data_IF_784521433618
#
_entry.id   IF_784521433618
#
_cell.length_a   1.000
_cell.length_b   1.000
_cell.length_c   1.000
_cell.angle_alpha   90.00
_cell.angle_beta   90.00
_cell.angle_gamma   90.00
#
_symmetry.space_group_name_H-M   'P 1'
#
loop_
_entity.id
_entity.type
_entity.pdbx_description
1 polymer ?
#
# COMPACT_ATOMS: atom_id res chain seq x y z
N UNK A 1 -10.68 7.21 -13.67
CA UNK A 1 -10.71 8.37 -12.88
C UNK A 1 -9.40 8.61 -11.87
N UNK A 2 -8.20 9.31 -12.05
CA UNK A 2 -7.41 9.60 -11.06
C UNK A 2 -7.93 10.58 -10.00
N UNK A 3 -7.81 10.55 -8.40
CA UNK A 3 -8.19 11.12 -7.65
C UNK A 3 -7.16 11.95 -6.77
N UNK A 4 -6.47 13.30 -7.13
CA UNK A 4 -5.53 13.79 -6.13
C UNK A 4 -6.19 14.43 -4.81
N UNK A 5 -5.69 13.51 -3.82
CA UNK A 5 -6.19 14.16 -2.07
C UNK A 5 -5.20 14.64 -1.29
N UNK A 6 -4.75 16.04 -1.31
CA UNK A 6 -4.00 16.96 -0.85
C UNK A 6 -4.37 16.89 0.73
N UNK A 7 -3.16 17.00 1.32
CA UNK A 7 -3.32 17.84 2.59
C UNK A 7 -1.61 18.75 2.26
N UNK A 8 -1.69 19.48 4.08
CA UNK A 8 -0.66 20.35 3.95
C UNK A 8 0.41 19.73 4.36
N UNK A 9 0.40 17.98 4.61
CA UNK A 9 1.89 17.13 4.07
C UNK A 9 2.40 17.03 2.82
N UNK A 10 1.45 17.24 1.86
CA UNK A 10 1.27 16.40 0.61
C UNK A 10 2.54 17.61 -0.11
N UNK A 11 3.62 17.17 -0.52
CA UNK A 11 4.47 17.86 -1.00
C UNK A 11 3.89 18.53 -2.35
N UNK A 12 4.64 19.53 -3.00
CA UNK A 12 4.16 19.71 -4.09
C UNK A 12 4.44 19.14 -5.36
N UNK A 13 5.98 18.09 -5.50
CA UNK A 13 6.36 17.68 -6.19
C UNK A 13 5.71 16.22 -6.39
N UNK A 14 5.19 15.75 -5.63
CA UNK A 14 3.95 14.37 -5.99
C UNK A 14 2.38 15.34 -6.64
N UNK A 15 2.20 16.20 -6.08
CA UNK A 15 1.21 16.92 -6.78
C UNK A 15 1.37 17.05 -8.35
N UNK A 16 2.63 17.86 -8.82
CA UNK A 16 2.60 17.78 -10.19
C UNK A 16 3.46 16.87 -10.55
N UNK A 17 3.96 15.62 -10.21
CA UNK A 17 4.33 14.19 -11.19
C UNK A 17 2.34 13.11 -10.98
N UNK A 18 2.01 13.76 -10.30
CA UNK A 18 0.65 13.18 -10.59
C UNK A 18 0.18 14.02 -11.46
N UNK A 19 -0.01 15.32 -12.08
CA UNK A 19 -0.57 15.92 -12.97
C UNK A 19 -0.17 15.63 -14.10
N UNK A 20 1.38 15.45 -14.24
CA UNK A 20 2.26 15.10 -15.30
C UNK A 20 2.05 13.32 -15.92
N UNK A 21 1.51 12.25 -14.71
CA UNK A 21 1.17 11.34 -15.05
C UNK A 21 -0.08 11.14 -15.37
N UNK A 22 -1.24 11.91 -15.13
CA UNK A 22 -2.06 11.83 -15.87
C UNK A 22 -2.46 12.51 -17.05
N UNK A 23 -1.73 13.08 -17.59
CA UNK A 23 -1.72 13.96 -19.03
C UNK A 23 -0.83 13.16 -19.85
N UNK A 24 0.04 12.41 -19.59
CA UNK A 24 0.97 11.29 -20.65
C UNK A 24 -0.19 10.22 -20.76
N UNK A 25 -0.91 9.56 -19.80
CA UNK A 25 -1.22 8.00 -19.90
C UNK A 25 -2.75 9.09 -21.00
N UNK A 26 -3.50 10.08 -20.56
CA UNK A 26 -4.64 10.83 -21.04
C UNK A 26 -5.66 10.41 -19.77
N UNK A 27 -5.31 10.43 -18.68
CA UNK A 27 -6.12 9.98 -17.50
C UNK A 27 -7.23 10.96 -17.02
N UNK A 28 -8.30 11.21 -17.12
CA UNK A 28 -9.19 12.05 -16.10
C UNK A 28 -8.43 12.25 -15.13
N UNK A 29 -8.88 13.88 -14.43
CA UNK A 29 -8.16 13.52 -12.93
C UNK A 29 -9.04 14.78 -12.40
N UNK A 30 -9.48 14.63 -11.35
CA UNK A 30 -9.84 15.47 -10.10
C UNK A 30 -9.05 15.34 -8.93
N UNK A 31 -8.95 16.94 -8.35
CA UNK A 31 -8.70 17.10 -6.45
C UNK A 31 -10.03 16.67 -5.87
N UNK A 32 -9.87 16.42 -4.81
CA UNK A 32 -10.79 16.19 -3.23
C UNK A 32 -9.79 16.49 -2.54
N UNK A 33 -9.65 17.67 -1.84
CA UNK A 33 -9.08 17.80 -0.40
C UNK A 33 -9.21 17.25 0.35
N UNK A 34 -8.09 16.27 1.41
CA UNK A 34 -8.75 15.70 2.62
C UNK A 34 -8.52 16.83 3.96
N UNK A 35 -7.75 18.15 3.41
CA UNK A 35 -7.05 19.49 4.32
C UNK A 35 -8.13 19.60 5.58
N UNK A 36 -9.47 20.15 4.83
CA UNK A 36 -10.48 19.79 6.09
C UNK A 36 -10.48 19.73 7.18
N UNK A 37 -10.65 17.58 6.49
CA UNK A 37 -10.82 16.87 7.60
C UNK A 37 -9.51 16.65 8.81
N UNK A 38 -8.67 16.49 7.78
CA UNK A 38 -7.23 16.29 8.76
C UNK A 38 -7.00 17.43 10.01
N UNK A 39 -7.33 19.00 9.68
CA UNK A 39 -7.40 19.88 10.58
C UNK A 39 -8.32 19.70 11.77
N UNK A 40 -9.76 19.56 11.08
CA UNK A 40 -10.55 19.58 12.52
C UNK A 40 -10.30 18.36 13.14
N UNK A 41 -10.09 17.34 13.08
CA UNK A 41 -9.27 16.12 13.43
C UNK A 41 -8.13 16.16 14.43
N UNK A 42 -7.37 17.04 13.85
CA UNK A 42 -5.96 17.02 14.25
C UNK A 42 -6.33 18.58 15.46
N UNK A 43 -6.88 19.46 15.63
CA UNK A 43 -7.47 20.25 16.33
C UNK A 43 -8.35 19.86 17.57
N UNK A 44 -8.97 18.83 17.11
CA UNK A 44 -9.80 17.60 18.75
C UNK A 44 -8.63 16.57 19.14
N UNK A 45 -7.47 16.54 18.50
CA UNK A 45 -6.22 15.37 18.72
C UNK A 45 -4.94 16.12 18.64
N UNK A 46 -4.26 17.40 19.63
CA UNK A 46 -3.32 17.84 19.45
C UNK A 46 -1.85 17.05 20.05
N UNK A 47 -2.13 16.03 20.30
CA UNK A 47 -1.34 14.71 20.77
C UNK A 47 -0.75 13.71 19.83
N UNK A 48 -1.23 14.03 18.65
CA UNK A 48 -1.49 12.85 17.74
C UNK A 48 0.47 13.24 16.92
N UNK A 49 0.86 11.96 16.97
CA UNK A 49 2.40 11.75 16.48
C UNK A 49 2.19 11.12 14.86
N UNK A 50 3.05 11.72 14.49
CA UNK A 50 3.38 11.35 12.90
C UNK A 50 2.45 9.90 12.51
N UNK A 51 3.06 8.88 13.12
CA UNK A 51 1.80 7.56 12.29
C UNK A 51 0.41 7.83 13.29
N UNK A 52 -0.10 8.00 14.01
CA UNK A 52 -1.56 8.70 14.55
C UNK A 52 -1.99 9.47 13.40
N UNK A 53 -0.93 10.72 12.42
CA UNK A 53 -1.96 11.29 11.35
C UNK A 53 -1.81 10.88 10.09
N UNK A 54 -0.45 10.30 10.18
CA UNK A 54 -0.54 9.33 8.91
C UNK A 54 -1.90 8.12 8.52
N UNK A 55 -1.62 7.53 9.48
CA UNK A 55 -2.97 6.87 9.44
C UNK A 55 -4.14 7.00 9.36
N UNK A 56 -4.36 8.09 9.61
CA UNK A 56 -5.93 8.77 9.89
C UNK A 56 -5.61 9.59 8.17
N UNK A 57 -4.70 10.15 7.88
CA UNK A 57 -4.90 10.88 6.70
C UNK A 57 -5.06 9.77 5.22
N UNK A 58 -4.65 8.38 5.92
CA UNK A 58 -4.42 7.38 4.71
C UNK A 58 -6.23 6.95 4.54
N UNK A 59 -6.64 7.07 5.82
CA UNK A 59 -7.91 6.04 5.75
C UNK A 59 -9.35 7.59 5.30
N UNK A 60 -8.69 8.73 5.57
CA UNK A 60 -9.58 9.67 4.94
C UNK A 60 -9.63 9.30 3.34
N UNK A 61 -8.54 9.72 2.85
CA UNK A 61 -8.02 9.40 1.33
C UNK A 61 -9.20 8.23 1.08
N UNK A 62 -9.03 6.81 1.73
CA UNK A 62 -9.96 5.57 1.52
C UNK A 62 -11.48 5.93 1.27
N UNK A 63 -11.83 6.54 2.56
CA UNK A 63 -13.29 7.05 2.25
C UNK A 63 -14.11 8.04 1.44
N UNK A 64 -12.82 8.78 1.34
CA UNK A 64 -13.11 10.06 -0.24
C UNK A 64 -12.93 9.47 -1.50
N UNK A 65 -12.43 7.91 -1.57
CA UNK A 65 -12.31 7.28 -2.77
C UNK A 65 -13.18 6.29 -2.82
N UNK A 66 -13.85 5.66 -2.35
CA UNK A 66 -15.12 4.85 -2.29
C UNK A 66 -16.53 6.15 -2.06
N UNK A 67 -16.61 6.94 -1.75
CA UNK A 67 -17.50 7.96 -1.36
C UNK A 67 -17.66 8.13 -3.75
N UNK A 68 -16.51 8.46 -3.66
CA UNK A 68 -16.00 9.08 -5.18
C UNK A 68 -16.61 7.65 -6.17
N UNK A 69 -16.44 6.63 -5.87
CA UNK A 69 -16.26 5.16 -6.50
C UNK A 69 -17.58 5.02 -6.36
N UNK A 70 -18.18 5.53 -5.70
CA UNK A 70 -20.17 4.93 -6.03
C UNK A 70 -20.69 5.78 -6.83
N UNK A 71 -20.39 7.65 -6.79
CA UNK A 71 -20.57 8.46 -7.39
C UNK A 71 -20.32 8.28 -8.83
N UNK A 72 -19.22 7.28 -9.25
CA UNK A 72 -18.44 7.56 -10.62
C UNK A 72 -19.09 6.13 -11.16
N UNK A 73 -20.04 5.11 -10.13
CA UNK A 73 -19.85 4.01 -10.30
C UNK A 73 -19.08 3.01 -11.04
N UNK A 74 -17.74 3.23 -10.17
CA UNK A 74 -16.61 2.70 -10.59
C UNK A 74 -16.01 1.58 -9.45
N UNK A 75 -14.94 1.03 -9.68
CA UNK A 75 -14.41 0.18 -8.48
C UNK A 75 -12.90 1.02 -8.03
N UNK A 76 -12.71 1.04 -6.45
CA UNK A 76 -11.40 1.39 -6.14
C UNK A 76 -10.20 0.66 -6.63
N UNK A 77 -9.66 1.19 -7.52
CA UNK A 77 -8.03 0.30 -7.69
C UNK A 77 -6.93 0.58 -6.44
N UNK A 78 -6.48 -0.36 -5.85
CA UNK A 78 -5.79 -0.59 -4.97
C UNK A 78 -3.93 -0.85 -5.86
N UNK A 79 -3.13 0.42 -5.03
CA UNK A 79 -1.70 0.88 -5.44
C UNK A 79 -0.88 0.03 -4.72
N UNK A 80 -1.05 -0.94 -3.90
CA UNK A 80 -0.30 -1.53 -3.45
C UNK A 80 0.44 -2.79 -3.88
N UNK A 81 1.51 -3.29 -3.88
CA UNK A 81 2.58 -4.19 -4.43
C UNK A 81 2.95 -5.13 -3.32
N UNK A 82 3.27 -6.46 -4.08
CA UNK A 82 3.97 -7.47 -3.14
C UNK A 82 4.75 -6.91 -2.05
N UNK A 83 5.86 -6.18 -2.28
CA UNK A 83 6.72 -6.21 -0.98
C UNK A 83 5.96 -4.98 0.13
N UNK A 84 5.38 -4.25 -0.67
CA UNK A 84 4.75 -3.61 0.90
C UNK A 84 3.70 -4.81 1.30
N UNK A 85 2.80 -5.08 0.74
CA UNK A 85 1.87 -6.17 1.29
C UNK A 85 2.38 -7.31 1.88
N UNK A 86 3.59 -8.18 1.74
CA UNK A 86 4.23 -8.74 2.79
C UNK A 86 4.88 -8.38 4.01
N UNK A 87 5.12 -7.36 3.68
CA UNK A 87 6.06 -6.27 4.90
C UNK A 87 5.20 -5.49 5.57
N UNK A 88 3.68 -5.37 5.37
CA UNK A 88 2.59 -4.64 5.90
C UNK A 88 3.37 -3.18 5.93
N UNK A 89 3.63 -3.39 4.65
CA UNK A 89 3.77 -1.54 4.98
C UNK A 89 2.62 -0.89 4.41
N UNK A 90 1.69 -0.48 4.77
CA UNK A 90 0.73 0.04 4.72
C UNK A 90 -0.68 0.34 5.98
N UNK A 91 -1.32 1.18 6.02
CA UNK A 91 -2.31 1.64 6.51
C UNK A 91 -3.76 -0.32 6.33
N UNK A 92 -4.03 -0.59 7.35
CA UNK A 92 -5.43 -1.18 7.38
C UNK A 92 -6.67 -0.26 7.44
N UNK A 93 -7.52 -0.74 6.54
CA UNK A 93 -8.32 0.64 6.16
C UNK A 93 -8.25 1.34 5.91
N UNK A 94 -6.94 1.55 5.33
CA UNK A 94 -6.21 3.36 4.65
C UNK A 94 -6.27 2.70 3.10
N UNK A 95 -4.93 3.13 2.25
CA UNK A 95 -4.48 2.41 0.87
C UNK A 95 -4.45 1.01 1.14
N UNK A 96 -4.07 0.42 1.92
CA UNK A 96 -4.66 -1.46 1.86
C UNK A 96 -5.97 -2.00 1.58
N UNK A 97 -6.96 -0.61 1.71
CA UNK A 97 -8.71 -0.99 1.24
C UNK A 97 -8.80 -0.50 -0.32
N UNK A 98 -9.12 -1.52 -0.90
CA UNK A 98 -9.37 -1.39 -2.52
C UNK A 98 -10.47 -2.74 -2.91
N UNK A 99 -10.96 -1.95 -4.24
CA UNK A 99 -12.13 -3.53 -4.41
C UNK A 99 -10.88 -4.18 -5.36
N UNK A 100 -9.74 -3.96 -6.23
CA UNK A 100 -9.46 -4.72 -7.28
C UNK A 100 -7.66 -3.80 -6.55
N UNK A 101 -6.39 -5.01 -6.64
CA UNK A 101 -5.35 -4.67 -6.49
C UNK A 101 -4.28 -5.45 -8.20
N UNK A 102 -4.59 -4.23 -8.98
CA UNK A 102 -3.67 -4.72 -10.08
C UNK A 102 -2.20 -5.16 -10.08
N UNK A 103 -1.13 -4.59 -8.83
CA UNK A 103 0.06 -4.44 -8.87
C UNK A 103 0.32 -5.34 -7.24
N UNK A 104 -0.85 -5.92 -6.88
CA UNK A 104 -0.22 -6.75 -5.88
C UNK A 104 0.29 -7.94 -5.58
N UNK A 105 0.52 -8.62 -7.08
CA UNK A 105 1.24 -9.83 -7.02
C UNK A 105 2.61 -9.51 -7.56
N UNK A 106 3.23 -7.94 -8.07
CA UNK A 106 4.15 -7.56 -8.32
C UNK A 106 5.11 -7.43 -6.85
N UNK A 107 6.78 -7.61 -7.10
CA UNK A 107 7.66 -6.87 -6.06
C UNK A 107 7.66 -5.36 -6.71
N UNK A 108 8.35 -4.74 -5.43
CA UNK A 108 8.74 -3.32 -5.94
C UNK A 108 9.71 -3.18 -7.01
N UNK A 109 10.50 -3.47 -6.92
CA UNK A 109 11.37 -3.64 -8.02
C UNK A 109 11.15 -4.08 -9.34
N UNK A 110 9.90 -4.88 -9.40
CA UNK A 110 8.85 -5.58 -10.54
C UNK A 110 8.36 -4.24 -11.10
N UNK A 111 7.81 -3.61 -9.71
CA UNK A 111 6.70 -2.26 -10.38
C UNK A 111 7.84 -1.02 -11.28
N UNK A 112 9.18 -0.90 -10.64
CA UNK A 112 9.53 0.14 -11.08
C UNK A 112 9.98 -0.47 -12.68
N UNK A 113 10.40 -2.03 -12.72
CA UNK A 113 10.76 -2.26 -14.43
C UNK A 113 8.99 -2.27 -15.28
N UNK A 114 8.17 -2.80 -14.97
CA UNK A 114 6.79 -2.44 -15.71
C UNK A 114 6.60 -0.88 -15.88
N UNK A 115 6.97 0.07 -15.16
CA UNK A 115 6.58 1.35 -15.22
C UNK A 115 7.45 2.07 -16.34
N UNK A 116 8.86 1.52 -16.35
CA UNK A 116 10.06 1.64 -17.18
C UNK A 116 9.38 1.45 -18.87
N UNK A 117 8.72 0.15 -18.69
CA UNK A 117 7.98 -0.65 -19.94
C UNK A 117 6.93 0.29 -20.57
N UNK A 118 6.33 1.18 -19.73
CA UNK A 118 4.79 1.43 -19.64
C UNK A 118 5.11 2.96 -20.34
N UNK A 119 6.64 3.39 -19.94
CA UNK A 119 6.84 4.99 -20.82
C UNK A 119 6.73 5.73 -19.65
N UNK A 120 6.56 5.70 -18.23
CA UNK A 120 6.40 6.81 -16.97
C UNK A 120 7.56 7.26 -16.88
N UNK A 121 7.41 8.51 -16.69
CA UNK A 121 8.52 9.89 -16.62
C UNK A 121 9.58 9.45 -15.67
N UNK A 122 10.91 9.88 -16.26
CA UNK A 122 11.82 9.43 -15.34
C UNK A 122 11.97 9.81 -14.20
N UNK A 123 11.81 11.19 -14.31
CA UNK A 123 11.09 11.72 -12.71
C UNK A 123 10.50 10.92 -11.70
N UNK A 124 9.55 10.18 -11.58
CA UNK A 124 9.07 9.99 -11.68
C UNK A 124 9.28 8.68 -10.84
N UNK A 125 9.80 7.18 -11.91
CA UNK A 125 10.72 6.34 -11.16
C UNK A 125 11.71 6.20 -10.41
N UNK A 126 12.43 7.73 -11.10
CA UNK A 126 13.90 7.88 -10.31
C UNK A 126 13.82 8.71 -8.87
N UNK A 127 12.30 8.82 -8.33
CA UNK A 127 12.39 9.61 -7.40
C UNK A 127 12.01 8.39 -6.13
N UNK A 128 12.85 8.85 -5.13
CA UNK A 128 12.76 7.71 -3.94
C UNK A 128 11.13 7.49 -3.19
N UNK A 129 10.71 6.09 -3.08
CA UNK A 129 9.81 5.81 -2.55
C UNK A 129 9.26 6.52 -1.33
N UNK A 130 8.24 7.65 -1.17
CA UNK A 130 7.56 7.59 -0.16
C UNK A 130 6.33 7.73 -0.37
N UNK A 131 5.16 7.16 0.83
CA UNK A 131 3.89 7.31 1.38
C UNK A 131 3.74 9.06 1.35
N UNK A 132 4.55 10.31 1.58
CA UNK A 132 4.33 11.22 1.54
C UNK A 132 3.14 12.00 2.79
N UNK A 133 3.33 10.94 3.88
CA UNK A 133 2.39 11.12 4.82
C UNK A 133 3.00 12.09 5.95
N UNK A 134 4.36 12.22 6.20
CA UNK A 134 4.70 13.25 6.43
C UNK A 134 6.07 14.02 6.06
N UNK A 135 6.61 15.11 6.95
CA UNK A 135 7.67 16.39 5.60
C UNK A 135 8.95 14.88 6.04
N UNK A 136 9.46 14.84 4.83
CA UNK A 136 11.14 14.18 4.72
C UNK A 136 11.10 12.51 5.16
N UNK A 137 9.69 12.36 4.75
CA UNK A 137 9.45 10.49 4.53
C UNK A 137 9.35 10.38 3.89
N UNK A 138 10.64 8.46 3.96
CA UNK A 138 10.90 7.58 2.80
C UNK A 138 11.13 6.52 3.49
N UNK A 139 10.29 5.60 2.46
CA UNK A 139 9.78 4.31 3.01
C UNK A 139 11.12 3.71 3.18
N UNK A 140 12.19 3.26 2.41
CA UNK A 140 13.56 2.76 2.64
C UNK A 140 14.07 3.48 3.51
N UNK A 141 14.08 4.56 4.03
CA UNK A 141 14.52 4.80 5.83
C UNK A 141 13.80 4.60 7.20
N UNK A 142 12.55 4.00 6.50
CA UNK A 142 11.42 3.32 7.69
C UNK A 142 11.89 1.92 7.82
N UNK A 143 12.50 1.64 6.78
CA UNK A 143 12.21 -0.14 7.04
C UNK A 143 14.39 0.11 6.50
N UNK A 144 15.18 0.59 6.61
CA UNK A 144 16.24 0.56 6.78
C UNK A 144 16.89 -0.16 5.65
N UNK A 145 16.23 -0.46 4.53
CA UNK A 145 17.26 -1.77 3.40
C UNK A 145 16.54 -0.69 2.23
N UNK A 146 16.76 -0.91 0.93
CA UNK A 146 16.34 -0.60 -0.30
C UNK A 146 15.22 -1.43 -0.56
N UNK A 147 14.57 -1.60 -1.09
CA UNK A 147 13.49 -2.61 -1.70
C UNK A 147 14.10 -3.40 -2.81
N UNK A 148 15.25 -3.19 -3.23
CA UNK A 148 15.84 -4.15 -4.16
C UNK A 148 16.74 -5.49 -3.46
N UNK A 149 17.29 -4.92 -1.97
CA UNK A 149 17.85 -5.82 -1.04
C UNK A 149 16.71 -6.58 -0.22
N UNK A 150 15.38 -5.93 -0.11
CA UNK A 150 14.08 -6.48 0.24
C UNK A 150 13.75 -7.67 -0.71
N UNK A 151 13.57 -7.18 -2.03
CA UNK A 151 12.69 -8.06 -2.54
C UNK A 151 13.17 -9.64 -3.08
N UNK A 152 14.61 -9.34 -3.04
CA UNK A 152 15.80 -10.19 -3.04
C UNK A 152 15.62 -11.52 -2.15
N UNK A 153 15.62 -11.34 -0.58
CA UNK A 153 15.45 -12.05 0.49
C UNK A 153 13.67 -12.52 0.02
N UNK A 154 13.01 -11.18 -0.15
CA UNK A 154 11.74 -12.20 -0.53
C UNK A 154 11.15 -13.18 -1.12
N UNK A 155 12.00 -13.12 -2.53
CA UNK A 155 12.05 -13.74 -3.27
C UNK A 155 12.16 -15.62 -2.92
N UNK A 156 13.47 -15.20 -2.10
CA UNK A 156 13.93 -16.44 -1.90
C UNK A 156 13.08 -17.59 -0.87
N UNK A 157 12.75 -16.04 0.45
CA UNK A 157 11.89 -16.71 1.53
C UNK A 157 10.87 -17.58 1.03
N UNK A 158 9.83 -16.46 0.05
CA UNK A 158 8.40 -16.67 -0.23
C UNK A 158 8.01 -17.86 -1.68
N UNK A 159 9.08 -17.24 -2.52
CA UNK A 159 8.63 -18.23 -3.99
C UNK A 159 9.43 -19.74 -3.79
N UNK A 160 10.59 -19.46 -2.86
CA UNK A 160 11.85 -20.87 -3.33
C UNK A 160 11.51 -21.38 -1.89
N UNK A 161 10.68 -20.64 -0.84
CA UNK A 161 10.58 -21.12 0.50
C UNK A 161 11.49 -21.85 1.29
N UNK A 162 13.28 -21.08 1.02
CA UNK A 162 14.42 -21.39 1.73
C UNK A 162 14.36 -21.01 3.12
N UNK A 163 14.61 -21.30 3.82
CA UNK A 163 15.00 -21.44 5.25
C UNK A 163 15.76 -20.41 5.21
N UNK A 164 15.51 -19.30 6.60
CA UNK A 164 16.39 -18.34 6.81
C UNK A 164 17.62 -18.45 6.76
N UNK A 165 18.44 -19.46 7.80
CA UNK A 165 19.47 -20.34 7.71
C UNK A 165 20.34 -20.43 6.19
N UNK A 166 19.37 -20.91 5.68
CA UNK A 166 20.05 -20.76 3.68
C UNK A 166 20.22 -19.96 3.43
N UNK A 167 19.14 -18.72 3.56
CA UNK A 167 19.61 -17.77 3.17
C UNK A 167 20.50 -16.32 3.58
N UNK A 168 20.80 -17.02 4.85
CA UNK A 168 21.97 -16.05 5.28
C UNK A 168 23.20 -16.83 5.05
N UNK A 169 23.47 -17.82 4.45
CA UNK A 169 24.83 -18.99 4.51
C UNK A 169 24.83 -18.46 2.57
N UNK A 170 23.72 -17.68 1.89
CA UNK A 170 24.03 -17.26 0.42
C UNK A 170 24.84 -16.22 0.74
N UNK A 171 24.96 -15.45 1.37
CA UNK A 171 25.66 -14.36 2.30
C UNK A 171 24.78 -12.76 2.37
N UNK A 172 23.64 -13.00 2.29
CA UNK A 172 22.75 -12.29 2.56
C UNK A 172 22.43 -11.63 4.35
N UNK A 173 22.67 -10.37 4.36
CA UNK A 173 22.22 -9.93 5.68
C UNK A 173 21.22 -10.64 6.79
N UNK A 174 21.89 -11.10 7.66
CA UNK A 174 20.64 -11.99 8.98
C UNK A 174 19.71 -11.22 9.36
N UNK A 175 20.43 -9.86 9.98
CA UNK A 175 19.41 -9.26 10.56
C UNK A 175 18.47 -8.32 9.24
N UNK A 176 18.82 -8.43 8.18
CA UNK A 176 17.50 -8.03 7.04
C UNK A 176 16.52 -8.96 6.98
N UNK A 177 16.97 -10.05 6.92
CA UNK A 177 17.16 -11.65 6.49
C UNK A 177 15.40 -11.84 8.00
N UNK A 178 15.59 -11.47 9.54
CA UNK A 178 15.19 -11.62 10.09
C UNK A 178 13.77 -10.71 10.30
N UNK A 179 14.10 -9.44 9.99
CA UNK A 179 13.18 -8.72 9.88
C UNK A 179 12.04 -8.40 9.25
N UNK A 180 12.45 -9.12 7.59
CA UNK A 180 11.86 -9.58 6.81
C UNK A 180 10.63 -10.26 7.14
N UNK A 181 11.31 -12.12 7.93
CA UNK A 181 10.31 -12.85 8.11
C UNK A 181 9.33 -12.71 9.34
N UNK A 182 9.99 -11.68 10.29
CA UNK A 182 9.09 -11.16 11.24
C UNK A 182 8.14 -10.42 10.58
N UNK A 183 8.63 -9.53 9.82
CA UNK A 183 7.40 -8.82 9.62
C UNK A 183 6.00 -9.39 8.70
N UNK A 184 6.80 -10.22 7.94
CA UNK A 184 5.73 -11.25 6.73
C UNK A 184 4.50 -11.88 8.05
N UNK A 185 5.21 -12.31 9.13
CA UNK A 185 4.44 -12.97 10.11
C UNK A 185 2.95 -12.16 10.87
N UNK A 186 4.21 -10.94 11.92
CA UNK A 186 3.84 -9.76 12.40
C UNK A 186 2.49 -9.48 11.88
N UNK A 187 2.38 -8.97 10.41
CA UNK A 187 1.77 -8.39 9.67
C UNK A 187 0.54 -8.69 8.81
N UNK A 188 0.82 -10.21 8.65
CA UNK A 188 -0.27 -10.97 8.27
C UNK A 188 -1.85 -11.02 8.28
N UNK A 189 -2.13 -10.08 9.52
CA UNK A 189 -3.67 -9.45 9.56
C UNK A 189 -4.11 -8.64 8.57
N UNK A 190 -3.31 -7.85 8.02
CA UNK A 190 -3.13 -6.85 7.62
C UNK A 190 -3.89 -6.91 6.24
N UNK A 191 -3.36 -8.28 5.74
CA UNK A 191 -3.87 -9.27 4.42
C UNK A 191 -5.09 -10.13 4.62
N UNK A 192 -5.73 -10.50 5.38
CA UNK A 192 -6.93 -10.81 5.87
C UNK A 192 -8.27 -10.07 6.32
N UNK A 193 -9.31 -10.91 5.66
CA UNK A 193 -10.41 -9.81 6.49
C UNK A 193 -10.42 -10.43 7.69
N UNK A 194 -11.71 -9.59 8.48
CA UNK A 194 -11.63 -9.57 10.06
C UNK A 194 -11.97 -10.88 10.29
N UNK A 195 -11.39 -11.40 11.33
CA UNK A 195 -11.40 -12.58 11.94
C UNK A 195 -13.25 -12.71 12.60
N UNK A 196 -13.68 -13.45 11.97
CA UNK A 196 -15.58 -14.24 12.38
C UNK A 196 -15.14 -15.54 13.35
N UNK A 197 -15.72 -15.21 15.20
CA UNK A 197 -16.03 -15.89 15.88
C UNK A 197 -16.83 -17.08 15.19
N UNK A 198 -16.64 -18.26 15.47
CA UNK A 198 -17.02 -19.47 15.37
C UNK A 198 -17.97 -19.78 15.98
N UNK A 199 -19.05 -19.52 15.81
CA UNK A 199 -20.22 -19.48 17.09
C UNK A 199 -21.13 -20.67 16.27
N UNK A 200 -21.03 -20.97 15.49
CA UNK A 200 -22.05 -21.90 14.60
C UNK A 200 -21.65 -23.06 13.97
N UNK A 201 -22.67 -23.64 13.37
CA UNK A 201 -21.89 -24.96 12.61
C UNK A 201 -21.58 -24.63 10.90
N UNK A 202 -21.82 -23.65 10.65
CA UNK A 202 -21.70 -22.65 9.33
C UNK A 202 -21.45 -21.33 9.80
N UNK A 203 -20.09 -21.07 9.38
CA UNK A 203 -19.56 -19.46 9.63
C UNK A 203 -19.04 -18.68 8.58
N UNK A 204 -19.06 -17.98 7.91
CA UNK A 204 -18.60 -17.02 6.48
C UNK A 204 -17.64 -17.34 6.74
N UNK A 205 -16.91 -17.20 5.85
CA UNK A 205 -15.38 -17.18 5.48
C UNK A 205 -14.86 -18.12 6.70
N UNK A 206 -15.56 -19.46 7.35
CA UNK A 206 -15.02 -20.34 7.69
C UNK A 206 -15.40 -22.00 6.65
N UNK A 207 -16.87 -22.27 6.87
CA UNK A 207 -17.28 -23.23 6.13
C UNK A 207 -18.36 -23.06 5.32
N UNK A 208 -18.52 -21.69 4.73
CA UNK A 208 -19.45 -21.40 3.88
C UNK A 208 -18.22 -19.50 3.15
N UNK A 209 -17.87 -20.38 2.11
CA UNK A 209 -17.17 -20.01 1.35
C UNK A 209 -17.85 -19.50 0.12
N UNK A 210 -17.42 -18.24 -0.41
CA UNK A 210 -18.33 -17.77 -1.79
C UNK A 210 -18.45 -18.93 -2.50
N UNK A 211 -19.04 -19.39 -3.40
CA UNK A 211 -19.42 -20.34 -4.03
C UNK A 211 -19.21 -19.84 -5.77
N UNK A 212 -17.96 -19.91 -6.46
CA UNK A 212 -17.77 -19.03 -7.72
C UNK A 212 -18.55 -20.01 -8.69
N UNK A 213 -19.10 -20.85 -8.61
CA UNK A 213 -20.16 -21.56 -9.60
C UNK A 213 -21.48 -20.96 -9.76
N UNK A 214 -22.45 -21.00 -8.50
CA UNK A 214 -23.03 -20.64 -8.08
C UNK A 214 -23.86 -19.61 -8.90
N UNK A 215 -25.08 -19.75 -10.06
CA UNK A 215 -25.74 -18.80 -10.75
C UNK A 215 -27.08 -18.59 -9.86
N UNK A 216 -26.78 -17.75 -9.73
CA UNK A 216 -28.33 -17.05 -8.85
C UNK A 216 -29.60 -16.98 -10.14
#
# INVERSE_FOLDING_TARGET
>A
LCVKMPSHYSSQSSLDDAEVLCADFNIRSITASIEPMLRAYELLNPDMDNLRKGNFSSRMRMSTLFDISARENALVLGTSNKSELMLGYGTLYGDLASAVNPIGDLYKSEVFELAKYLGVSSSIITKPPSADLWDGQSDEADLGYTYAQLDEVMKLYVEERLSRDTIVSQGFDAKMTDMIIERIFRNHFKRKMPVIAKLTSRTVNHDFNYPRDIRL
#
